data_IF_273290101680
#
_entry.id   IF_273290101680
#
_cell.length_a   1.000
_cell.length_b   1.000
_cell.length_c   1.000
_cell.angle_alpha   90.00
_cell.angle_beta   90.00
_cell.angle_gamma   90.00
#
_symmetry.space_group_name_H-M   'P 1'
#
loop_
_entity.id
_entity.type
_entity.pdbx_description
1 polymer ?
#
# COMPACT_ATOMS: atom_id res chain seq x y z
N UNK A 1 -11.26 5.84 -20.26
CA UNK A 1 -10.11 5.41 -19.04
C UNK A 1 -11.19 3.94 -18.80
N UNK A 2 -10.62 3.24 -19.16
CA UNK A 2 -10.27 1.62 -19.42
C UNK A 2 -10.30 1.57 -17.30
N UNK A 3 -11.24 0.94 -16.75
CA UNK A 3 -11.36 0.38 -15.71
C UNK A 3 -10.23 -0.48 -15.67
N UNK A 4 -8.87 -0.26 -15.01
CA UNK A 4 -7.92 -1.32 -14.70
C UNK A 4 -8.95 -2.47 -13.88
N UNK A 5 -9.30 -3.43 -14.45
CA UNK A 5 -9.99 -4.83 -13.53
C UNK A 5 -8.66 -5.05 -12.37
N UNK A 6 -9.15 -4.31 -11.28
CA UNK A 6 -9.29 -4.55 -9.71
C UNK A 6 -8.41 -6.25 -10.11
N UNK A 7 -7.31 -6.70 -9.89
CA UNK A 7 -6.82 -8.32 -9.91
C UNK A 7 -6.58 -8.43 -8.75
N UNK A 8 -8.27 -8.78 -7.62
CA UNK A 8 -8.22 -8.88 -6.27
C UNK A 8 -7.16 -10.28 -6.00
N UNK A 9 -6.99 -11.22 -6.92
CA UNK A 9 -5.66 -12.27 -6.34
C UNK A 9 -4.14 -11.72 -6.21
N UNK A 10 -3.61 -10.76 -7.29
CA UNK A 10 -2.47 -10.29 -7.47
C UNK A 10 -2.55 -9.41 -6.27
N UNK A 11 -3.23 -8.45 -5.80
CA UNK A 11 -3.46 -7.91 -4.49
C UNK A 11 -3.41 -8.29 -3.08
N UNK A 12 -4.41 -9.29 -3.00
CA UNK A 12 -4.33 -10.20 -2.08
C UNK A 12 -2.71 -10.91 -1.60
N UNK A 13 -2.45 -11.49 -2.63
CA UNK A 13 -1.20 -12.37 -2.60
C UNK A 13 -0.02 -11.25 -2.63
N UNK A 14 -0.16 -10.41 -3.53
CA UNK A 14 1.69 -9.05 -3.32
C UNK A 14 1.30 -8.59 -1.93
N UNK A 15 0.01 -7.97 -1.28
CA UNK A 15 0.22 -7.67 0.33
C UNK A 15 0.40 -8.93 1.13
N UNK A 16 -0.11 -10.27 0.96
CA UNK A 16 0.06 -11.42 2.13
C UNK A 16 1.96 -11.59 2.32
N UNK A 17 2.00 -11.47 1.01
CA UNK A 17 3.60 -11.44 0.94
C UNK A 17 4.90 -10.56 1.34
N UNK A 18 4.44 -9.29 1.08
CA UNK A 18 4.96 -8.32 1.61
C UNK A 18 4.51 -8.06 2.99
N UNK A 19 3.75 -8.22 3.77
CA UNK A 19 3.32 -8.67 5.24
C UNK A 19 4.48 -10.07 6.02
N UNK A 20 4.58 -10.68 4.92
CA UNK A 20 5.34 -11.90 5.52
C UNK A 20 6.87 -11.34 5.42
N UNK A 21 7.23 -11.14 4.62
CA UNK A 21 8.72 -10.47 4.40
C UNK A 21 8.80 -8.99 5.49
N UNK A 22 8.07 -8.42 6.21
CA UNK A 22 8.29 -7.81 7.04
C UNK A 22 7.42 -8.49 8.67
N UNK A 23 7.80 -9.99 8.35
CA UNK A 23 7.64 -10.36 10.03
C UNK A 23 5.91 -10.94 9.94
N UNK A 24 5.41 -10.89 9.58
CA UNK A 24 3.93 -11.36 9.35
C UNK A 24 4.74 -12.90 8.80
N UNK A 25 3.03 -14.32 9.02
CA UNK A 25 3.49 -15.41 8.91
C UNK A 25 2.70 -16.05 7.65
N UNK A 26 2.43 -16.89 6.74
CA UNK A 26 1.44 -17.37 6.11
C UNK A 26 1.80 -19.05 6.08
N UNK A 27 0.68 -19.13 6.55
CA UNK A 27 0.48 -21.04 6.52
C UNK A 27 0.84 -21.67 5.53
N UNK A 28 1.18 -23.32 5.71
CA UNK A 28 1.27 -23.95 5.03
C UNK A 28 0.09 -24.15 4.18
N UNK A 29 -0.91 -24.21 4.49
CA UNK A 29 -2.31 -24.23 3.73
C UNK A 29 -2.18 -23.00 2.81
N UNK A 30 -1.91 -21.87 2.96
CA UNK A 30 -1.97 -20.87 2.50
C UNK A 30 -1.31 -20.88 1.23
N UNK A 31 0.05 -20.96 1.17
CA UNK A 31 0.76 -21.47 0.40
C UNK A 31 0.91 -22.51 -0.37
N UNK A 32 0.01 -23.30 -0.15
CA UNK A 32 -0.08 -24.71 -1.02
C UNK A 32 -1.16 -24.24 -2.33
N UNK A 33 -1.95 -23.77 -1.39
CA UNK A 33 -3.47 -22.86 -2.51
C UNK A 33 -2.84 -22.13 -3.23
N UNK A 34 -1.76 -21.32 -2.95
CA UNK A 34 -1.54 -20.42 -4.27
C UNK A 34 -0.70 -20.93 -5.34
N UNK A 35 0.38 -21.69 -4.66
CA UNK A 35 1.07 -22.95 -5.72
C UNK A 35 0.09 -23.34 -6.62
N UNK A 36 -0.64 -24.47 -5.93
CA UNK A 36 -1.79 -25.15 -6.72
C UNK A 36 -2.42 -23.81 -7.88
N UNK A 37 -2.62 -22.94 -7.26
CA UNK A 37 -3.12 -21.95 -8.47
C UNK A 37 -2.44 -21.52 -9.45
N UNK A 38 -1.24 -20.88 -9.35
CA UNK A 38 -0.20 -21.07 -9.80
C UNK A 38 0.12 -21.80 -11.40
N UNK A 39 0.59 -23.63 -10.45
CA UNK A 39 0.45 -24.32 -11.36
C UNK A 39 -0.88 -24.78 -12.22
N UNK A 40 -2.12 -24.44 -11.76
CA UNK A 40 -2.87 -24.80 -12.76
C UNK A 40 -2.97 -23.23 -13.68
N UNK A 41 -2.56 -22.48 -13.78
CA UNK A 41 -1.78 -21.39 -14.80
C UNK A 41 -1.52 -21.48 -15.88
N UNK A 42 -0.07 -22.80 -15.05
CA UNK A 42 0.90 -22.92 -16.15
C UNK A 42 0.52 -24.33 -16.84
N UNK A 43 -0.61 -24.78 -16.26
CA UNK A 43 -1.33 -26.04 -17.37
C UNK A 43 -1.97 -25.24 -18.53
N UNK A 44 -2.75 -24.30 -18.23
CA UNK A 44 -3.22 -23.81 -19.09
C UNK A 44 -2.73 -22.91 -20.06
N UNK A 45 -1.22 -23.30 -19.87
CA UNK A 45 -0.30 -22.99 -21.01
C UNK A 45 -0.49 -24.16 -22.36
N UNK A 46 -1.35 -23.03 -23.00
CA UNK A 46 -1.88 -24.40 -24.65
C UNK A 46 -1.98 -25.41 -25.07
N UNK A 47 -3.50 -26.30 -25.05
CA UNK A 47 -3.22 -27.45 -25.64
C UNK A 47 -2.46 -27.36 -27.02
N UNK A 48 -1.84 -26.44 -27.38
CA UNK A 48 -1.45 -26.10 -29.12
C UNK A 48 0.06 -26.22 -28.75
N UNK A 49 0.92 -25.72 -27.54
CA UNK A 49 1.82 -26.63 -26.86
C UNK A 49 1.88 -27.85 -26.83
N UNK A 50 1.28 -28.49 -25.82
CA UNK A 50 1.35 -30.11 -25.92
C UNK A 50 1.24 -30.78 -26.70
N UNK A 51 0.08 -30.75 -27.71
CA UNK A 51 0.34 -31.17 -29.50
C UNK A 51 1.37 -30.93 -29.98
N UNK A 52 1.97 -29.44 -30.08
CA UNK A 52 3.02 -29.71 -30.31
C UNK A 52 4.09 -30.43 -30.05
N UNK A 53 4.71 -31.14 -28.68
CA UNK A 53 5.64 -31.62 -27.87
C UNK A 53 4.94 -33.02 -28.47
N UNK A 54 3.93 -33.24 -28.44
CA UNK A 54 3.51 -34.48 -28.47
C UNK A 54 3.52 -35.20 -30.05
N UNK A 55 3.51 -34.42 -30.82
CA UNK A 55 3.79 -34.48 -32.63
C UNK A 55 5.60 -34.48 -32.76
N UNK A 56 6.37 -33.46 -31.74
CA UNK A 56 7.90 -33.56 -32.00
C UNK A 56 8.14 -34.96 -31.26
N UNK A 57 7.37 -35.46 -30.56
CA UNK A 57 8.04 -36.56 -29.17
C UNK A 57 7.44 -37.90 -30.45
N UNK A 58 6.72 -37.90 -31.29
CA UNK A 58 6.48 -38.94 -32.39
C UNK A 58 5.10 -39.69 -30.92
N UNK A 59 4.58 -39.17 -30.16
CA UNK A 59 3.32 -39.84 -29.61
C UNK A 59 2.14 -40.47 -30.41
N UNK A 60 1.58 -41.56 -29.40
CA UNK A 60 0.60 -42.34 -30.83
C UNK A 60 -0.58 -41.34 -30.87
N UNK A 61 -1.50 -41.98 -32.18
CA UNK A 61 -2.50 -41.26 -32.77
C UNK A 61 -3.59 -40.70 -31.90
N UNK A 62 -4.12 -41.55 -31.33
CA UNK A 62 -4.77 -41.46 -30.09
C UNK A 62 -4.58 -40.07 -28.99
N UNK A 63 -3.15 -40.36 -28.51
CA UNK A 63 -2.99 -38.99 -27.67
C UNK A 63 -3.02 -37.59 -28.78
N UNK A 64 -2.80 -37.83 -29.98
CA UNK A 64 -2.28 -36.67 -30.73
C UNK A 64 -4.07 -36.26 -31.11
N UNK A 65 -4.79 -37.29 -31.33
CA UNK A 65 -6.22 -36.95 -31.84
C UNK A 65 -7.16 -36.23 -30.40
N UNK A 66 -5.88 -36.64 -29.22
CA UNK A 66 -6.82 -36.07 -28.13
C UNK A 66 -6.74 -34.66 -27.73
N UNK A 67 -5.51 -34.11 -28.09
CA UNK A 67 -4.86 -33.05 -27.80
C UNK A 67 -4.87 -31.82 -28.52
N UNK A 68 -5.65 -32.74 -30.41
CA UNK A 68 -5.82 -31.76 -31.13
C UNK A 68 -7.75 -30.96 -31.04
N UNK A 69 -7.85 -32.45 -30.36
CA UNK A 69 -9.61 -31.88 -30.07
C UNK A 69 -9.39 -30.94 -28.85
N UNK A 70 -8.45 -31.14 -27.84
CA UNK A 70 -8.46 -30.07 -26.83
C UNK A 70 -8.22 -28.47 -27.18
N UNK A 71 -7.16 -28.66 -27.90
CA UNK A 71 -6.30 -27.35 -28.95
C UNK A 71 -7.74 -26.95 -30.13
N UNK A 72 -8.44 -27.36 -30.48
CA UNK A 72 -9.68 -26.97 -31.58
C UNK A 72 -10.38 -26.15 -30.29
N UNK A 73 -10.81 -27.22 -29.61
CA UNK A 73 -12.25 -26.97 -28.39
C UNK A 73 -11.59 -25.39 -27.54
N UNK A 74 -10.48 -25.28 -27.53
CA UNK A 74 -9.73 -24.38 -26.52
C UNK A 74 -9.71 -22.95 -27.67
N UNK A 75 -9.14 -23.14 -29.21
CA UNK A 75 -9.37 -21.81 -30.50
C UNK A 75 -10.83 -21.97 -30.65
N UNK A 76 -11.53 -22.74 -30.78
CA UNK A 76 -13.50 -22.31 -30.98
C UNK A 76 -13.59 -20.96 -29.93
N UNK A 77 -13.51 -21.87 -28.63
CA UNK A 77 -13.27 -21.14 -27.66
C UNK A 77 -12.88 -19.29 -27.52
N UNK A 78 -12.08 -19.35 -28.30
CA UNK A 78 -11.38 -17.98 -28.29
C UNK A 78 -12.20 -17.13 -29.76
N UNK A 79 -12.38 -17.65 -30.61
CA UNK A 79 -13.05 -17.02 -31.61
C UNK A 79 -14.37 -16.51 -31.71
N UNK A 80 -15.63 -16.42 -30.45
CA UNK A 80 -16.78 -15.93 -30.47
C UNK A 80 -16.52 -14.87 -30.20
N UNK A 81 -15.69 -13.39 -30.38
CA UNK A 81 -15.60 -12.43 -30.13
C UNK A 81 -15.30 -11.31 -31.35
N UNK A 82 -16.18 -11.81 -32.15
CA UNK A 82 -15.39 -10.43 -33.64
C UNK A 82 -16.89 -9.98 -33.64
N UNK A 83 -17.64 -9.95 -32.55
CA UNK A 83 -18.70 -8.31 -32.50
C UNK A 83 -18.28 -7.28 -31.97
N UNK A 84 -18.58 -5.97 -32.72
CA UNK A 84 -17.27 -4.85 -32.33
C UNK A 84 -17.81 -4.50 -30.55
N UNK A 85 -18.98 -4.99 -30.01
CA UNK A 85 -19.35 -4.33 -28.56
C UNK A 85 -19.73 -6.15 -27.98
N UNK A 86 -19.35 -6.91 -28.01
CA UNK A 86 -19.39 -7.84 -27.19
C UNK A 86 -18.55 -9.47 -27.32
N UNK A 87 -17.86 -9.42 -26.51
CA UNK A 87 -17.41 -10.56 -26.05
C UNK A 87 -17.27 -10.81 -24.69
N UNK A 88 -18.49 -11.21 -24.03
CA UNK A 88 -18.27 -12.20 -23.05
C UNK A 88 -17.35 -13.08 -23.20
N UNK A 89 -16.20 -12.94 -22.34
CA UNK A 89 -15.16 -13.87 -22.09
C UNK A 89 -15.57 -15.35 -22.37
N UNK A 90 -14.84 -16.17 -23.25
CA UNK A 90 -14.33 -17.73 -23.96
C UNK A 90 -14.92 -18.21 -22.63
N UNK A 91 -15.55 -19.81 -23.09
CA UNK A 91 -15.82 -20.81 -22.21
C UNK A 91 -14.69 -20.35 -20.69
N UNK A 92 -13.50 -20.55 -21.45
CA UNK A 92 -11.77 -20.47 -21.06
C UNK A 92 -11.61 -19.29 -20.10
N UNK A 93 -12.04 -18.22 -20.41
CA UNK A 93 -12.13 -16.89 -19.51
C UNK A 93 -13.33 -17.06 -18.39
N UNK A 94 -14.10 -17.34 -18.81
CA UNK A 94 -15.33 -17.49 -17.85
C UNK A 94 -15.04 -18.59 -16.44
N UNK A 95 -14.12 -19.90 -16.83
CA UNK A 95 -13.87 -20.51 -16.09
C UNK A 95 -12.67 -20.30 -15.01
N UNK A 96 -11.74 -19.57 -15.97
CA UNK A 96 -10.50 -18.52 -15.18
C UNK A 96 -10.96 -17.88 -14.15
N UNK A 97 -11.92 -17.06 -14.17
CA UNK A 97 -12.56 -15.22 -13.58
C UNK A 97 -13.44 -16.79 -12.15
N UNK A 98 -14.01 -17.42 -12.56
CA UNK A 98 -14.76 -17.90 -11.27
C UNK A 98 -13.15 -19.14 -10.66
N UNK A 99 -12.85 -19.50 -11.22
CA UNK A 99 -11.47 -20.60 -10.39
C UNK A 99 -10.83 -19.79 -9.52
N UNK A 100 -10.59 -18.27 -10.61
CA UNK A 100 -9.31 -17.56 -9.50
C UNK A 100 -10.16 -16.43 -8.39
N UNK A 101 -11.76 -16.53 -8.94
CA UNK A 101 -12.33 -16.00 -7.38
C UNK A 101 -12.86 -16.74 -6.41
N UNK A 102 -12.95 -18.21 -6.28
CA UNK A 102 -12.82 -19.12 -5.58
C UNK A 102 -11.55 -19.06 -5.08
N UNK A 103 -10.24 -18.97 -5.82
CA UNK A 103 -9.48 -19.18 -4.76
C UNK A 103 -8.93 -18.31 -4.33
N UNK A 104 -9.25 -16.80 -4.69
CA UNK A 104 -8.76 -15.33 -3.82
C UNK A 104 -9.64 -15.54 -2.63
N UNK A 105 -11.11 -16.32 -2.57
CA UNK A 105 -12.00 -16.75 -1.28
C UNK A 105 -11.17 -17.12 -0.25
N UNK A 106 -10.83 -18.34 -0.70
CA UNK A 106 -9.73 -20.11 0.01
C UNK A 106 -8.57 -18.90 0.79
N UNK A 107 -7.41 -17.85 0.00
CA UNK A 107 -6.50 -17.62 0.28
C UNK A 107 -6.87 -16.28 1.57
N UNK A 108 -8.07 -15.25 1.36
CA UNK A 108 -8.64 -14.67 2.09
C UNK A 108 -8.83 -15.24 3.54
N UNK A 109 -9.90 -16.35 3.62
CA UNK A 109 -9.84 -16.72 4.68
C UNK A 109 -9.07 -17.64 5.37
N UNK A 110 -7.89 -18.28 4.99
CA UNK A 110 -6.55 -18.95 5.14
C UNK A 110 -5.87 -17.64 6.09
N UNK A 111 -6.15 -16.89 5.42
CA UNK A 111 -4.86 -15.28 5.98
C UNK A 111 -5.72 -15.05 7.17
N UNK A 112 -7.08 -14.73 7.62
CA UNK A 112 -7.61 -14.38 8.43
C UNK A 112 -7.47 -14.99 9.57
N UNK A 113 -7.18 -16.09 9.25
CA UNK A 113 -6.88 -17.18 10.29
C UNK A 113 -5.42 -16.28 11.65
N UNK A 114 -4.45 -15.69 10.60
CA UNK A 114 -2.77 -15.20 10.95
C UNK A 114 -3.24 -13.39 11.12
N UNK A 115 -4.31 -12.96 10.36
CA UNK A 115 -4.22 -11.54 10.37
C UNK A 115 -3.91 -10.53 11.05
N UNK A 116 -4.62 -10.76 12.24
CA UNK A 116 -4.83 -10.02 13.71
C UNK A 116 -3.04 -10.21 14.04
N UNK A 117 -2.56 -11.52 14.44
CA UNK A 117 -1.17 -11.63 14.96
C UNK A 117 0.07 -10.87 13.43
N UNK A 118 -0.35 -11.06 12.45
CA UNK A 118 0.59 -10.05 11.55
C UNK A 118 0.32 -9.07 11.08
N UNK A 119 -0.92 -8.11 11.92
CA UNK A 119 -1.39 -7.10 12.08
C UNK A 119 -0.11 -6.18 13.25
N UNK A 120 -0.25 -7.30 14.39
CA UNK A 120 0.66 -6.72 15.25
C UNK A 120 2.14 -6.73 14.86
N UNK A 121 2.29 -7.71 14.20
CA UNK A 121 3.93 -8.13 14.20
C UNK A 121 4.57 -7.41 13.53
N UNK A 122 4.03 -6.81 12.13
CA UNK A 122 4.30 -5.74 11.10
C UNK A 122 4.15 -4.26 11.36
N UNK A 123 3.38 -3.60 12.62
CA UNK A 123 3.23 -2.76 13.61
C UNK A 123 4.01 -2.58 14.48
N UNK A 124 4.36 -3.65 15.54
CA UNK A 124 5.94 -3.72 15.90
C UNK A 124 6.95 -3.38 15.26
N UNK A 125 7.34 -4.34 14.42
CA UNK A 125 8.68 -4.07 13.67
C UNK A 125 8.44 -2.27 12.71
N UNK A 126 7.39 -1.61 12.47
CA UNK A 126 7.57 -0.22 11.96
C UNK A 126 7.95 0.82 13.37
N UNK A 127 7.15 0.33 14.75
CA UNK A 127 7.31 1.22 16.02
C UNK A 127 8.88 0.56 16.21
N UNK A 128 9.55 -0.05 15.91
CA UNK A 128 11.01 -0.83 16.35
C UNK A 128 11.86 0.61 15.53
N UNK A 129 11.49 0.58 14.40
CA UNK A 129 11.95 1.58 13.52
C UNK A 129 11.70 3.10 13.55
N UNK A 130 10.81 3.56 13.67
CA UNK A 130 10.18 4.79 14.24
C UNK A 130 10.91 4.90 15.82
N UNK A 131 11.27 3.97 16.76
CA UNK A 131 12.28 4.35 17.73
C UNK A 131 13.43 4.72 17.37
N UNK A 132 14.15 3.76 16.71
CA UNK A 132 15.79 4.18 16.50
C UNK A 132 15.90 5.35 15.46
N UNK A 133 14.55 5.96 14.41
CA UNK A 133 14.83 7.16 14.11
C UNK A 133 14.95 8.64 15.05
N UNK A 134 13.91 8.17 16.19
CA UNK A 134 14.00 9.29 17.29
C UNK A 134 14.99 9.21 18.29
N UNK A 135 15.66 8.10 18.62
CA UNK A 135 16.93 8.06 18.96
C UNK A 135 17.95 9.20 18.28
N UNK A 136 18.18 8.92 17.20
CA UNK A 136 18.82 9.90 16.05
C UNK A 136 18.80 10.97 16.31
N UNK A 137 17.38 11.28 16.33
CA UNK A 137 17.10 12.88 16.31
C UNK A 137 17.75 13.49 17.84
N UNK A 138 17.77 12.76 18.36
CA UNK A 138 17.99 13.19 19.80
C UNK A 138 20.04 13.77 20.05
N UNK A 139 20.42 12.85 19.08
CA UNK A 139 21.66 13.20 18.80
C UNK A 139 22.05 14.25 17.71
N UNK A 140 21.26 14.27 16.53
CA UNK A 140 21.46 15.20 15.77
C UNK A 140 20.25 15.57 14.76
N UNK A 141 19.97 16.87 14.50
CA UNK A 141 19.26 17.78 13.51
C UNK A 141 19.12 16.30 12.30
N UNK A 142 18.37 15.68 12.30
CA UNK A 142 18.41 15.04 11.17
C UNK A 142 17.92 15.61 9.78
N UNK A 143 17.82 16.25 9.46
CA UNK A 143 17.07 17.32 8.51
C UNK A 143 18.31 18.58 8.52
N UNK A 144 19.31 17.90 8.84
CA UNK A 144 20.54 19.95 8.67
C UNK A 144 21.19 19.49 7.98
N UNK A 145 21.31 20.91 6.61
CA UNK A 145 22.01 20.69 5.84
C UNK A 145 23.57 20.69 6.19
N UNK A 146 24.11 19.65 5.29
CA UNK A 146 25.12 19.32 4.89
C UNK A 146 26.50 19.95 5.91
N UNK A 147 26.26 21.05 4.90
CA UNK A 147 27.47 21.86 5.53
C UNK A 147 27.29 22.25 6.79
N UNK A 148 26.11 21.94 7.97
CA UNK A 148 26.29 22.52 9.19
C UNK A 148 27.06 20.64 10.06
N UNK A 149 27.09 19.77 9.37
CA UNK A 149 27.88 18.74 9.81
C UNK A 149 29.45 18.90 9.50
N UNK A 150 30.23 19.88 8.57
CA UNK A 150 31.62 20.07 8.32
C UNK A 150 31.83 20.51 9.63
N UNK A 151 33.19 19.48 10.35
CA UNK A 151 33.61 19.75 11.96
C UNK A 151 33.08 19.60 12.71
N UNK A 152 31.64 18.55 12.72
CA UNK A 152 31.07 17.65 13.57
C UNK A 152 31.80 16.95 13.95
N UNK A 153 31.79 16.01 15.24
CA UNK A 153 32.50 15.32 15.51
C UNK A 153 31.72 13.62 14.94
N UNK A 154 32.63 12.72 14.47
CA UNK A 154 32.50 11.70 12.97
C UNK A 154 30.80 10.98 13.69
N UNK A 155 30.77 11.24 14.97
CA UNK A 155 29.65 9.95 15.60
C UNK A 155 27.87 11.28 15.25
N UNK A 156 28.03 12.10 15.19
CA UNK A 156 27.42 13.08 14.30
C UNK A 156 27.04 12.77 13.25
N UNK A 157 28.34 13.07 12.26
CA UNK A 157 28.22 12.87 10.59
C UNK A 157 27.46 11.43 10.29
N UNK A 158 27.78 10.22 11.65
CA UNK A 158 27.16 9.07 10.91
C UNK A 158 25.88 8.89 11.32
N UNK A 159 25.20 9.62 12.77
CA UNK A 159 24.27 9.46 13.16
C UNK A 159 23.07 9.86 12.09
N UNK A 160 23.57 11.41 11.75
CA UNK A 160 23.04 12.14 10.06
C UNK A 160 22.62 11.14 9.00
N UNK A 161 23.59 10.33 8.36
CA UNK A 161 23.98 9.41 7.50
C UNK A 161 22.82 8.22 8.01
N UNK A 162 22.79 7.58 9.08
CA UNK A 162 21.78 6.51 9.41
C UNK A 162 20.59 6.57 9.03
N UNK A 163 20.29 8.19 9.63
CA UNK A 163 18.94 8.48 9.62
C UNK A 163 18.40 8.04 8.17
N UNK A 164 18.98 8.50 6.94
CA UNK A 164 18.51 8.31 6.12
C UNK A 164 18.12 6.40 5.11
N UNK A 165 18.75 6.14 6.01
CA UNK A 165 18.36 4.82 5.70
C UNK A 165 17.90 4.21 6.83
N UNK A 166 17.47 4.56 8.04
CA UNK A 166 16.13 4.38 8.79
C UNK A 166 14.76 4.66 8.24
N UNK A 167 15.20 5.52 7.76
CA UNK A 167 13.66 6.38 6.86
C UNK A 167 13.23 5.73 5.83
N UNK A 168 14.07 4.79 5.11
CA UNK A 168 14.01 4.38 4.00
C UNK A 168 13.52 3.00 4.37
N UNK A 169 13.85 2.76 5.66
CA UNK A 169 13.32 1.28 6.60
C UNK A 169 12.27 1.28 6.84
N UNK A 170 11.44 2.95 7.50
CA UNK A 170 10.20 3.60 8.02
C UNK A 170 9.14 2.80 6.74
N UNK A 171 10.08 3.62 5.31
CA UNK A 171 8.79 3.50 4.26
C UNK A 171 7.97 1.83 4.34
N UNK A 172 9.22 0.86 4.28
CA UNK A 172 9.17 0.14 3.70
C UNK A 172 8.38 -0.62 4.50
N UNK A 173 8.94 -0.63 6.36
CA UNK A 173 7.35 -1.49 7.19
C UNK A 173 6.62 -0.82 7.11
N UNK A 174 6.11 0.98 6.78
CA UNK A 174 4.92 1.37 6.42
C UNK A 174 4.14 0.58 5.43
N UNK A 175 4.87 0.87 4.29
CA UNK A 175 3.57 0.05 3.36
C UNK A 175 3.34 -1.45 3.37
N UNK A 176 4.24 -2.18 4.52
CA UNK A 176 3.78 -3.52 4.77
C UNK A 176 2.82 -3.32 5.56
N UNK A 177 2.95 -2.61 6.69
CA UNK A 177 1.71 -2.16 7.51
C UNK A 177 0.44 -1.69 6.98
N UNK A 178 0.63 -0.79 6.22
CA UNK A 178 -0.54 -0.95 4.93
C UNK A 178 -1.58 -2.00 4.59
N UNK A 179 -0.87 -2.78 3.69
CA UNK A 179 -0.62 -3.94 2.95
C UNK A 179 -1.59 -4.74 4.62
N UNK A 180 -0.75 -4.98 5.80
CA UNK A 180 -1.63 -5.82 6.63
C UNK A 180 -3.11 -4.82 6.94
N UNK A 181 -3.08 -3.70 7.08
CA UNK A 181 -4.28 -2.96 7.31
C UNK A 181 -5.17 -3.79 5.87
N UNK A 182 -5.00 -3.32 4.64
CA UNK A 182 -5.88 -3.90 3.81
C UNK A 182 -6.40 -5.41 3.99
N UNK A 183 -5.55 -6.20 4.37
CA UNK A 183 -5.55 -8.45 4.30
C UNK A 183 -7.09 -7.51 5.72
N UNK A 184 -6.74 -7.02 6.87
CA UNK A 184 -7.86 -7.12 7.68
C UNK A 184 -8.97 -6.18 7.81
N UNK A 185 -9.26 -5.94 5.97
CA UNK A 185 -10.48 -5.22 5.91
C UNK A 185 -10.26 -3.61 5.87
N UNK A 186 -9.46 -3.48 5.82
CA UNK A 186 -9.56 -1.67 5.87
C UNK A 186 -8.51 -1.42 4.60
N UNK A 187 -8.75 -1.02 3.31
CA UNK A 187 -8.80 -0.34 2.50
C UNK A 187 -8.71 0.71 2.58
N UNK A 188 -7.62 1.54 2.18
CA UNK A 188 -7.23 2.83 2.11
C UNK A 188 -6.92 3.17 0.51
N UNK A 189 -8.12 4.44 0.49
CA UNK A 189 -8.03 4.47 -1.18
C UNK A 189 -7.80 5.77 -1.56
N UNK A 190 -6.92 6.52 -0.39
CA UNK A 190 -6.17 8.17 -0.37
C UNK A 190 -4.94 8.03 0.28
N UNK A 191 -3.85 8.15 -0.46
CA UNK A 191 -2.89 8.65 0.44
C UNK A 191 -2.91 8.94 2.16
N UNK A 192 -3.30 10.13 1.91
CA UNK A 192 -4.15 10.96 3.54
C UNK A 192 -4.69 10.01 4.44
N UNK A 193 -4.96 8.85 3.93
CA UNK A 193 -5.95 8.15 5.37
C UNK A 193 -5.35 7.42 5.93
N UNK A 194 -3.61 7.07 5.09
CA UNK A 194 -2.93 6.10 5.79
C UNK A 194 -2.11 7.21 7.11
N UNK A 195 -2.50 8.63 7.25
CA UNK A 195 -2.00 8.85 8.43
C UNK A 195 -2.75 8.72 9.48
N UNK A 196 -3.98 8.11 9.93
CA UNK A 196 -4.60 7.54 11.06
C UNK A 196 -4.37 6.06 11.50
N UNK A 197 -3.49 5.55 10.60
CA UNK A 197 -2.70 4.31 11.40
C UNK A 197 -1.71 4.22 11.98
N UNK A 198 -0.82 5.65 11.95
CA UNK A 198 0.39 6.05 12.79
C UNK A 198 0.27 7.29 13.64
N UNK A 199 -0.38 7.98 13.19
CA UNK A 199 -0.31 9.70 14.22
C UNK A 199 -1.99 9.17 15.19
N UNK A 200 -1.88 10.60 16.21
CA UNK A 200 -2.90 10.58 16.51
C UNK A 200 -4.12 11.59 16.13
N UNK A 201 -4.94 11.01 16.02
CA UNK A 201 -6.57 11.37 15.29
C UNK A 201 -7.53 12.17 15.97
N UNK A 202 -6.84 12.92 17.21
CA UNK A 202 -7.15 14.28 18.54
C UNK A 202 -6.97 15.32 18.44
N UNK A 203 -6.09 15.36 17.46
CA UNK A 203 -5.66 16.96 17.49
C UNK A 203 -6.77 17.98 16.83
N UNK A 204 -7.17 19.20 17.30
CA UNK A 204 -7.73 19.57 16.26
C UNK A 204 -7.03 21.32 16.36
N UNK A 205 -7.60 22.29 15.15
CA UNK A 205 -6.91 23.50 14.62
C UNK A 205 -5.23 23.14 14.65
N UNK A 206 -4.66 24.13 15.18
CA UNK A 206 -3.11 24.42 14.72
C UNK A 206 -2.22 23.25 15.13
N UNK A 207 -2.86 22.04 16.06
CA UNK A 207 -2.35 20.99 16.32
C UNK A 207 -2.51 19.71 15.18
N UNK A 208 -3.89 19.75 14.51
CA UNK A 208 -3.84 18.88 12.87
C UNK A 208 -3.36 19.55 11.77
N UNK A 209 -3.18 20.95 12.01
CA UNK A 209 -2.39 22.11 11.04
C UNK A 209 -0.87 21.36 11.04
N UNK A 210 0.16 22.02 12.08
CA UNK A 210 1.10 21.03 12.21
C UNK A 210 1.47 20.00 11.59
N UNK A 211 0.25 18.78 12.16
CA UNK A 211 0.07 17.91 12.01
C UNK A 211 0.50 16.94 10.01
N UNK A 212 -0.57 18.05 9.46
CA UNK A 212 -0.38 17.54 8.05
C UNK A 212 0.39 18.53 7.23
N UNK A 213 1.39 19.21 7.83
CA UNK A 213 2.00 20.01 7.82
C UNK A 213 3.46 19.73 7.66
N UNK A 214 3.77 18.78 8.56
CA UNK A 214 4.51 17.68 8.81
C UNK A 214 4.42 16.47 8.22
N UNK A 215 3.17 15.57 7.97
CA UNK A 215 3.11 14.63 7.28
C UNK A 215 3.60 14.73 5.63
N UNK A 216 3.25 15.99 4.80
CA UNK A 216 3.67 16.63 3.60
C UNK A 216 5.46 17.11 3.46
N UNK A 217 5.52 16.91 4.56
CA UNK A 217 7.07 17.37 4.39
C UNK A 217 8.28 16.38 3.24
N UNK A 218 9.15 17.43 3.01
CA UNK A 218 9.56 16.44 1.53
C UNK A 218 11.43 16.58 1.70
N UNK A 219 11.39 16.93 2.72
CA UNK A 219 12.74 17.72 3.58
C UNK A 219 13.79 16.02 3.53
N UNK A 220 14.80 16.02 3.71
CA UNK A 220 15.87 15.02 3.51
C UNK A 220 15.31 13.30 4.61
N UNK A 221 14.60 13.87 5.30
CA UNK A 221 14.12 12.35 5.99
C UNK A 221 12.78 12.72 6.02
N UNK A 222 12.29 13.79 5.04
CA UNK A 222 10.87 13.52 4.73
C UNK A 222 9.59 13.38 6.17
N UNK A 223 8.70 13.07 5.68
CA UNK A 223 7.38 13.04 6.71
C UNK A 223 8.05 12.19 7.93
N UNK A 224 8.74 11.47 7.91
CA UNK A 224 8.70 10.85 9.63
C UNK A 224 9.69 11.19 10.25
N UNK A 225 10.95 12.64 9.33
CA UNK A 225 11.85 13.64 10.55
C UNK A 225 10.89 14.72 10.85
N UNK A 226 10.36 15.26 9.76
CA UNK A 226 9.22 16.51 9.92
C UNK A 226 8.36 16.27 11.32
N UNK A 227 7.43 14.81 11.17
CA UNK A 227 6.78 14.36 12.23
C UNK A 227 7.57 14.19 14.04
N UNK A 228 8.80 13.82 13.85
CA UNK A 228 9.43 13.88 15.23
C UNK A 228 9.99 15.39 15.99
N UNK A 229 10.11 16.33 14.59
CA UNK A 229 10.17 17.62 14.81
C UNK A 229 9.32 18.15 15.49
N UNK A 230 7.86 18.05 14.61
CA UNK A 230 6.82 18.40 15.72
C UNK A 230 6.61 18.19 16.88
N UNK A 231 7.27 16.56 17.19
CA UNK A 231 6.86 16.10 18.53
C UNK A 231 5.89 15.54 18.69
N UNK A 232 4.97 15.01 17.28
CA UNK A 232 4.18 14.02 17.23
C UNK A 232 4.42 12.53 17.71
N UNK A 233 3.67 12.39 18.31
CA UNK A 233 3.68 11.27 19.45
C UNK A 233 3.36 9.82 17.72
N UNK A 234 4.23 9.52 16.85
CA UNK A 234 4.37 8.41 16.12
C UNK A 234 4.05 6.82 16.82
N UNK A 235 3.23 6.15 16.66
CA UNK A 235 2.60 4.78 17.41
C UNK A 235 1.85 3.98 16.03
N UNK A 236 2.36 3.11 15.73
CA UNK A 236 1.48 2.50 15.00
C UNK A 236 -0.19 1.38 15.75
N UNK A 237 -0.92 1.58 15.15
CA UNK A 237 -2.43 1.25 15.77
C UNK A 237 -2.22 -0.39 16.08
N UNK A 238 -2.97 -0.59 16.96
CA UNK A 238 -2.81 -1.85 17.66
C UNK A 238 -3.78 -2.99 17.00
N UNK A 239 -4.79 -2.32 16.76
CA UNK A 239 -5.96 -2.75 15.82
C UNK A 239 -6.51 -2.02 14.88
N UNK A 240 -6.97 -3.11 13.59
CA UNK A 240 -7.64 -2.06 12.44
C UNK A 240 -8.84 -1.31 13.21
N UNK A 241 -9.71 -1.76 14.28
CA UNK A 241 -10.67 -1.09 14.55
C UNK A 241 -10.69 0.12 15.64
N UNK A 242 -9.23 0.35 15.85
CA UNK A 242 -9.00 1.37 16.55
C UNK A 242 -8.82 2.61 15.57
N UNK A 243 -8.41 2.42 13.97
CA UNK A 243 -8.31 3.20 12.79
C UNK A 243 -9.53 4.07 12.82
N UNK A 244 -8.99 5.56 12.97
CA UNK A 244 -9.52 6.30 12.90
C UNK A 244 -9.62 7.42 11.87
N UNK A 245 -10.42 7.77 10.59
CA UNK A 245 -9.84 8.84 9.55
C UNK A 245 -9.52 10.25 9.96
N UNK A 246 -8.63 10.96 9.83
CA UNK A 246 -7.97 11.89 10.16
C UNK A 246 -8.23 12.64 8.45
N UNK A 247 -9.40 13.72 8.29
CA UNK A 247 -8.69 14.20 7.34
C UNK A 247 -8.13 15.61 7.37
N UNK A 248 -7.70 16.25 5.80
CA UNK A 248 -7.07 17.46 5.75
C UNK A 248 -8.02 18.62 6.37
N UNK A 249 -7.26 20.08 7.35
CA UNK A 249 -7.91 20.78 7.30
C UNK A 249 -8.61 21.68 6.25
N UNK A 250 -9.83 22.01 6.07
CA UNK A 250 -10.41 22.67 5.27
C UNK A 250 -10.65 24.42 5.15
N UNK A 251 -10.14 24.91 4.44
CA UNK A 251 -9.86 26.28 4.18
C UNK A 251 -11.34 26.74 3.76
N UNK A 252 -11.75 28.03 4.45
CA UNK A 252 -12.88 28.75 4.18
C UNK A 252 -12.70 30.00 3.62
N UNK A 253 -13.46 31.04 2.96
CA UNK A 253 -13.33 32.35 2.43
C UNK A 253 -13.86 33.22 3.83
N UNK A 254 -12.87 34.09 4.50
CA UNK A 254 -13.50 34.96 5.41
C UNK A 254 -13.50 36.46 5.15
N UNK A 255 -14.49 37.04 5.04
CA UNK A 255 -14.68 38.62 5.05
C UNK A 255 -14.73 39.35 5.77
N UNK A 256 -13.40 40.46 5.92
CA UNK A 256 -13.47 41.15 7.17
C UNK A 256 -13.49 42.61 6.51
N UNK A 257 -13.92 43.48 7.44
CA UNK A 257 -13.47 45.08 6.99
C UNK A 257 -12.07 45.39 7.61
N UNK A 258 -11.85 46.15 6.59
CA UNK A 258 -10.54 46.88 6.36
C UNK A 258 -10.38 47.87 7.30
N UNK A 259 -9.37 47.94 7.96
CA UNK A 259 -9.01 49.09 8.79
C UNK A 259 -9.24 50.41 7.74
N UNK A 260 -9.92 50.85 6.78
CA UNK A 260 -9.43 52.22 5.99
C UNK A 260 -10.74 52.11 5.12
N UNK A 261 -11.88 51.15 5.45
CA UNK A 261 -13.00 50.75 4.31
C UNK A 261 -13.06 50.07 3.82
N UNK A 262 -13.99 49.24 3.54
CA UNK A 262 -14.22 47.71 2.09
C UNK A 262 -14.24 46.90 3.30
N UNK A 263 -14.28 45.66 2.20
CA UNK A 263 -14.16 44.51 2.46
C UNK A 263 -13.69 43.17 1.51
N UNK A 264 -12.38 42.80 2.82
CA UNK A 264 -11.22 41.88 1.94
C UNK A 264 -11.51 40.52 2.72
N UNK A 265 -11.50 40.00 1.41
CA UNK A 265 -10.95 38.13 1.86
C UNK A 265 -9.98 37.55 2.24
N UNK A 266 -10.25 36.53 3.27
CA UNK A 266 -9.06 35.82 3.35
C UNK A 266 -9.53 34.58 3.31
N UNK A 267 -8.57 33.92 2.93
CA UNK A 267 -8.51 32.06 2.58
C UNK A 267 -8.38 31.49 4.20
N UNK A 268 -9.12 31.61 5.10
CA UNK A 268 -9.09 30.72 6.41
C UNK A 268 -9.25 29.82 6.89
N UNK A 269 -8.25 29.12 7.48
CA UNK A 269 -8.60 27.70 8.05
C UNK A 269 -10.16 27.80 8.66
N UNK A 270 -10.79 27.15 8.43
CA UNK A 270 -12.67 26.92 9.17
C UNK A 270 -12.10 26.42 10.48
N UNK A 271 -11.16 25.63 11.40
CA UNK A 271 -10.93 25.12 12.44
C UNK A 271 -9.95 26.41 13.06
N UNK A 272 -9.62 27.36 12.54
CA UNK A 272 -8.64 28.80 13.00
C UNK A 272 -9.97 29.72 13.88
N UNK A 273 -9.72 30.20 14.96
CA UNK A 273 -10.98 31.03 15.56
C UNK A 273 -10.06 32.48 15.28
N UNK A 274 -8.68 32.60 14.35
CA UNK A 274 -8.34 33.74 14.05
C UNK A 274 -7.77 33.93 12.84
N UNK A 275 -7.90 35.19 12.50
CA UNK A 275 -7.72 35.21 10.94
C UNK A 275 -5.87 35.63 11.24
N UNK A 276 -4.89 34.72 10.88
CA UNK A 276 -3.15 34.93 10.46
C UNK A 276 -3.26 36.15 8.96
N UNK A 277 -3.54 37.40 9.48
CA UNK A 277 -2.97 38.27 8.22
C UNK A 277 -1.54 38.55 8.26
N UNK A 278 -1.06 37.29 7.72
CA UNK A 278 0.56 37.67 6.93
C UNK A 278 0.87 39.19 6.48
N UNK A 279 1.43 40.07 7.21
CA UNK A 279 1.71 40.90 6.88
C UNK A 279 3.04 41.00 5.55
N UNK A 280 2.80 41.06 4.36
CA UNK A 280 3.69 41.44 3.69
C UNK A 280 4.63 42.42 3.55
#
# INVERSE_FOLDING_TARGET
MLNEFYDAYATHTDNARLVATNGGTLSKEWLAIDANYEAFRYRQVSFVHDLTHAVINGEDEATLNQLHTLAIASAMGGQQGTDRYSVAGTAEALIDREVRQQVTNALVQEYAKTGAQNFKAVGARLLDKITELKVLSDVVDIDADPSALVGQPMKIQQAWMQAGDIVNGIDKAFAAFQAAAALEGRVLTRNDQAIGLVCPTTGTGAERRELWDAWDSDKRTGRWGALIKAGIDLKPISSVREYTAYDRPTSEWKTVQAEWGGMQQFLVDSEDNSIKVDKQ
#
